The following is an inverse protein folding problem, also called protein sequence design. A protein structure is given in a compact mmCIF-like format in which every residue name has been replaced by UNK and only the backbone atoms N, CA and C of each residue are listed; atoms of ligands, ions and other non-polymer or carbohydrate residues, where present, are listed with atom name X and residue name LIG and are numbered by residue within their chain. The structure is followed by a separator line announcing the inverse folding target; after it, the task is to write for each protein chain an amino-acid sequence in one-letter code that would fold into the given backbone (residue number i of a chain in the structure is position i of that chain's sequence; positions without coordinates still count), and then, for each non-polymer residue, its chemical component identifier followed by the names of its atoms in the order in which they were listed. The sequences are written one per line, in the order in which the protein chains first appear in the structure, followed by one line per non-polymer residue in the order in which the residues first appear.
data_IF_092262238398
#
_entry.id   IF_092262238398
#
_cell.length_a   1.000
_cell.length_b   1.000
_cell.length_c   1.000
_cell.angle_alpha   90.00
_cell.angle_beta   90.00
_cell.angle_gamma   90.00
#
_symmetry.space_group_name_H-M   'P 1'
#
loop_
_entity.id
_entity.type
_entity.pdbx_description
1 polymer ?
#
# COMPACT_ATOMS: atom_id res chain seq x y z
N UNK A 1 -14.64 6.97 19.16
CA UNK A 1 -13.43 6.89 18.72
C UNK A 1 -13.71 6.26 17.24
N UNK A 2 -13.70 4.99 17.17
CA UNK A 2 -13.71 4.42 15.90
C UNK A 2 -14.72 4.72 14.83
N UNK A 3 -15.25 5.90 15.00
CA UNK A 3 -16.45 6.66 14.06
C UNK A 3 -15.75 7.42 13.61
N UNK A 4 -15.09 8.30 14.45
CA UNK A 4 -14.37 9.00 13.63
C UNK A 4 -13.04 9.23 13.21
N UNK A 5 -12.49 7.88 13.68
CA UNK A 5 -11.47 7.05 12.36
C UNK A 5 -11.80 6.79 11.10
N UNK A 6 -13.20 6.44 10.91
CA UNK A 6 -13.90 5.91 9.72
C UNK A 6 -14.17 7.05 8.74
N UNK A 7 -14.97 8.80 9.77
CA UNK A 7 -14.88 9.30 8.74
C UNK A 7 -13.59 10.28 8.30
N UNK A 8 -12.67 10.07 9.18
CA UNK A 8 -11.47 10.94 8.73
C UNK A 8 -11.12 10.16 7.65
N UNK A 9 -11.34 8.77 7.35
CA UNK A 9 -10.45 7.64 6.49
C UNK A 9 -11.37 8.22 5.14
N UNK A 10 -12.49 8.20 5.49
CA UNK A 10 -13.59 8.38 4.10
C UNK A 10 -13.27 9.16 3.43
N UNK A 11 -13.10 11.08 4.39
CA UNK A 11 -12.61 12.02 3.79
C UNK A 11 -11.42 12.02 2.94
N UNK A 12 -10.25 11.38 3.40
CA UNK A 12 -9.05 11.49 2.93
C UNK A 12 -9.17 10.45 1.48
N UNK A 13 -9.60 9.41 1.80
CA UNK A 13 -9.85 8.66 0.50
C UNK A 13 -10.66 9.53 -0.39
N UNK A 14 -11.70 10.65 -0.29
CA UNK A 14 -12.62 11.02 -1.15
C UNK A 14 -11.93 12.25 -2.19
N UNK A 15 -11.00 12.75 -1.21
CA UNK A 15 -9.81 13.78 -2.01
C UNK A 15 -8.56 13.37 -2.42
N UNK A 16 -8.15 11.63 -2.50
CA UNK A 16 -7.05 11.31 -2.43
C UNK A 16 -7.29 10.93 -4.52
N UNK A 17 -6.53 10.97 -5.07
CA UNK A 17 -5.78 10.22 -5.85
C UNK A 17 -7.37 9.12 -6.22
N UNK A 18 -7.99 8.67 -7.63
CA UNK A 18 -8.14 7.22 -7.31
C UNK A 18 -7.67 6.10 -7.10
N UNK A 19 -7.64 4.98 -6.37
CA UNK A 19 -7.44 3.97 -6.83
C UNK A 19 -7.24 3.02 -8.15
N UNK A 20 -6.11 2.63 -8.37
CA UNK A 20 -5.99 2.31 -9.46
C UNK A 20 -6.43 0.27 -9.87
N UNK A 21 -6.74 0.21 -10.73
CA UNK A 21 -7.40 -1.08 -10.65
C UNK A 21 -6.83 -2.46 -10.03
N UNK A 22 -5.37 -2.48 -10.24
CA UNK A 22 -5.03 -3.54 -9.41
C UNK A 22 -4.67 -3.04 -7.96
N UNK A 23 -4.82 -2.23 -7.40
CA UNK A 23 -4.42 -1.89 -6.19
C UNK A 23 -6.05 -2.36 -5.80
N UNK A 24 -7.31 -2.04 -6.26
CA UNK A 24 -8.83 -2.01 -5.98
C UNK A 24 -9.07 -3.85 -5.98
N UNK A 25 -8.20 -4.61 -6.63
CA UNK A 25 -8.04 -5.55 -7.25
C UNK A 25 -7.37 -6.78 -5.19
N UNK A 26 -6.19 -5.73 -5.14
CA UNK A 26 -5.61 -6.26 -3.98
C UNK A 26 -6.17 -6.42 -2.83
N UNK A 27 -6.88 -5.11 -2.52
CA UNK A 27 -7.81 -4.77 -1.40
C UNK A 27 -9.08 -5.61 -1.05
N UNK A 28 -9.86 -5.59 -2.29
CA UNK A 28 -10.88 -6.91 -2.58
C UNK A 28 -10.25 -8.07 -2.14
N UNK A 29 -8.99 -8.46 -2.59
CA UNK A 29 -8.60 -9.95 -2.75
C UNK A 29 -8.24 -9.90 -1.06
N UNK A 30 -7.57 -9.18 -0.37
CA UNK A 30 -6.95 -9.11 0.80
C UNK A 30 -8.26 -9.17 2.39
N UNK A 31 -9.65 -8.61 1.67
CA UNK A 31 -10.75 -8.35 2.84
C UNK A 31 -11.15 -9.83 1.99
N UNK A 32 -11.05 -10.25 1.39
CA UNK A 32 -11.93 -11.72 1.34
C UNK A 32 -11.13 -13.13 1.79
N UNK A 33 -9.67 -13.43 1.73
CA UNK A 33 -9.03 -14.33 1.79
C UNK A 33 -8.26 -14.18 3.06
N UNK A 34 -7.99 -12.82 4.08
CA UNK A 34 -6.66 -12.54 4.89
C UNK A 34 -7.67 -12.59 6.11
N UNK A 35 -7.20 -13.13 7.46
CA UNK A 35 -7.52 -13.27 8.60
C UNK A 35 -7.76 -11.48 8.90
N UNK A 36 -6.84 -10.94 8.91
CA UNK A 36 -6.55 -9.98 9.68
C UNK A 36 -5.77 -8.55 8.04
N UNK A 37 -7.49 -8.39 7.28
CA UNK A 37 -7.06 -7.72 6.34
C UNK A 37 -6.83 -6.34 6.20
N UNK A 38 -6.78 -5.64 7.81
CA UNK A 38 -6.75 -4.28 8.33
C UNK A 38 -5.61 -4.29 8.68
N UNK A 39 -4.56 -5.15 8.43
CA UNK A 39 -2.66 -5.27 8.17
C UNK A 39 -2.27 -4.25 6.71
N UNK A 40 -2.94 -4.28 5.76
CA UNK A 40 -3.21 -3.63 4.90
C UNK A 40 -2.95 -2.10 4.78
N UNK A 41 -2.34 -1.34 3.92
CA UNK A 41 -1.92 -0.20 3.93
C UNK A 41 -2.82 0.67 3.94
N UNK A 42 -3.61 0.10 2.65
CA UNK A 42 -4.70 0.63 1.97
C UNK A 42 -4.95 1.99 1.05
N UNK A 43 -6.02 2.35 0.98
CA UNK A 43 -5.70 3.71 -0.04
C UNK A 43 -5.13 4.70 0.22
N UNK A 44 -5.63 5.40 1.31
CA UNK A 44 -5.21 6.84 1.70
C UNK A 44 -3.68 6.57 1.59
N UNK A 45 -3.22 5.89 2.70
CA UNK A 45 -1.60 5.36 3.35
C UNK A 45 -0.96 5.05 1.76
N UNK A 46 -1.63 4.13 1.08
CA UNK A 46 -0.48 3.78 -0.19
C UNK A 46 0.04 5.13 -1.00
N UNK A 47 -1.50 6.20 -1.03
CA UNK A 47 -1.10 7.62 -1.80
C UNK A 47 -0.03 7.88 -1.20
N UNK A 48 0.08 8.07 -0.05
CA UNK A 48 1.06 8.88 0.63
C UNK A 48 2.43 8.23 0.74
N UNK A 49 2.23 6.84 0.42
CA UNK A 49 3.66 6.60 0.81
C UNK A 49 4.48 6.53 -1.45
N UNK A 50 3.12 6.27 -2.37
CA UNK A 50 3.59 6.71 -3.15
C UNK A 50 4.21 8.16 -4.00
N UNK A 51 3.45 9.08 -2.67
CA UNK A 51 3.77 10.41 -3.00
C UNK A 51 5.61 10.88 -2.32
N UNK A 52 5.82 10.30 -1.05
CA UNK A 52 6.92 10.43 -0.36
C UNK A 52 7.66 9.32 -1.56
N UNK A 53 7.23 8.58 -2.15
CA UNK A 53 8.71 7.52 -2.89
C UNK A 53 8.73 8.30 -4.34
N UNK A 54 7.57 9.10 -4.53
CA UNK A 54 8.07 9.98 -6.06
C UNK A 54 8.98 11.32 -5.87
N UNK A 55 9.08 11.92 -4.56
CA UNK A 55 9.61 12.82 -3.93
C UNK A 55 11.11 12.57 -3.91
N UNK A 56 11.37 11.32 -3.08
CA UNK A 56 12.79 10.88 -3.33
C UNK A 56 13.22 10.18 -4.18
N UNK A 57 12.42 9.65 -5.43
CA UNK A 57 13.09 8.81 -6.26
C UNK A 57 13.52 8.17 -6.27
N UNK A 58 14.03 7.42 -5.23
CA UNK A 58 14.77 6.05 -4.81
C UNK A 58 15.25 5.40 -5.61
N UNK A 59 16.74 4.86 -5.67
CA UNK A 59 17.59 3.66 -6.48
C UNK A 59 17.08 2.87 -6.14
N UNK A 60 16.75 2.29 -4.53
CA UNK A 60 16.75 1.39 -4.05
C UNK A 60 16.18 1.44 -2.44
N UNK A 61 14.50 0.29 -2.38
CA UNK A 61 13.55 0.32 -1.39
C UNK A 61 14.21 -0.86 -0.92
N UNK A 62 14.14 -1.20 0.51
CA UNK A 62 13.95 -2.08 1.32
C UNK A 62 12.28 -2.27 2.25
N UNK A 63 11.40 -2.81 2.38
CA UNK A 63 10.62 -2.89 2.66
C UNK A 63 10.55 -4.20 3.85
N UNK A 64 9.94 -3.73 5.00
CA UNK A 64 9.54 -5.07 6.22
C UNK A 64 8.28 -5.27 5.97
N UNK A 65 7.93 -6.42 5.71
CA UNK A 65 6.47 -6.75 6.19
C UNK A 65 5.39 -6.08 4.43
N UNK A 66 5.45 -7.48 3.89
CA UNK A 66 5.12 -7.12 2.19
C UNK A 66 3.43 -7.49 2.59
N UNK A 67 2.97 -8.42 3.47
CA UNK A 67 1.49 -8.87 3.51
C UNK A 67 1.29 -9.12 2.14
N UNK A 68 0.23 -8.31 1.88
CA UNK A 68 -0.45 -8.59 0.31
C UNK A 68 -0.01 -7.89 -0.83
N UNK A 69 0.92 -7.22 -0.33
CA UNK A 69 1.54 -6.40 -1.59
C UNK A 69 1.22 -4.85 -1.91
N UNK A 70 0.34 -4.39 -0.97
CA UNK A 70 -0.25 -3.49 -1.05
C UNK A 70 0.38 -1.92 -1.42
N UNK A 71 1.40 -2.02 -0.41
CA UNK A 71 2.04 -0.76 0.01
C UNK A 71 3.36 -1.11 -0.97
N UNK A 72 3.94 -2.04 -1.13
CA UNK A 72 4.71 -2.59 -2.33
C UNK A 72 4.85 -2.41 -3.32
N UNK A 73 3.30 -2.24 -4.22
CA UNK A 73 3.38 -1.31 -5.36
C UNK A 73 2.90 -0.18 -5.29
N UNK A 74 2.48 0.59 -4.04
CA UNK A 74 2.42 2.14 -3.85
C UNK A 74 4.08 2.68 -3.62
N UNK A 75 4.85 1.86 -3.27
CA UNK A 75 6.11 2.37 -3.01
C UNK A 75 7.15 2.45 -4.77
N UNK A 76 6.55 1.38 -5.10
CA UNK A 76 7.57 1.30 -6.09
C UNK A 76 6.90 2.21 -7.90
N UNK A 77 5.75 3.16 -7.60
CA UNK A 77 5.56 3.88 -8.19
C UNK A 77 6.42 5.25 -8.01
N UNK A 78 7.74 5.46 -7.44
CA UNK A 78 8.41 6.59 -7.82
C UNK A 78 9.81 5.81 -7.53
N UNK A 79 9.70 4.48 -7.46
CA UNK A 79 10.84 3.66 -8.05
C UNK A 79 11.57 4.62 -9.43
N UNK A 80 13.33 4.59 -8.70
CA UNK A 80 13.78 5.44 -10.03
C UNK A 80 14.19 4.38 -11.29
N UNK A 81 14.31 4.50 -12.28
CA UNK A 81 14.51 3.95 -13.42
C UNK A 81 15.65 3.11 -13.03
N UNK A 82 15.41 1.56 -13.31
CA UNK A 82 16.44 0.70 -13.33
C UNK A 82 17.12 0.75 -11.35
N UNK A 83 16.31 1.04 -10.27
CA UNK A 83 15.99 0.77 -9.18
C UNK A 83 15.33 -0.55 -8.74
N UNK A 84 16.08 -0.82 -7.50
CA UNK A 84 15.43 -2.02 -7.43
C UNK A 84 14.58 -1.63 -5.44
N UNK A 85 13.31 -2.44 -5.77
CA UNK A 85 12.47 -2.82 -4.16
C UNK A 85 12.95 -4.35 -3.82
N UNK A 86 13.44 -4.32 -2.74
CA UNK A 86 13.10 -5.35 -1.64
C UNK A 86 12.43 -5.57 -1.02
N UNK A 87 11.78 -6.53 -0.38
CA UNK A 87 10.74 -6.98 0.30
C UNK A 87 10.95 -8.33 1.37
N UNK A 88 10.05 -8.19 2.21
CA UNK A 88 10.61 -9.05 3.07
C UNK A 88 9.19 -9.78 4.31
N UNK A 89 8.87 -10.67 4.40
CA UNK A 89 8.01 -11.27 4.97
C UNK A 89 8.12 -12.81 5.62
N UNK A 90 7.70 -12.79 6.61
CA UNK A 90 7.88 -14.09 7.31
C UNK A 90 6.51 -15.00 6.97
N UNK A 91 5.42 -14.91 6.31
CA UNK A 91 4.15 -15.46 5.79
C UNK A 91 4.66 -16.10 4.98
N UNK A 92 4.44 -17.38 4.96
CA UNK A 92 5.26 -18.09 3.80
C UNK A 92 3.90 -18.14 2.79
N UNK A 93 2.65 -17.99 3.07
CA UNK A 93 1.63 -18.46 2.77
C UNK A 93 0.65 -17.43 1.85
N UNK A 94 1.81 -15.93 1.60
CA UNK A 94 1.21 -14.59 0.58
C UNK A 94 2.47 -14.96 -0.06
N UNK A 95 3.32 -15.77 -0.69
CA UNK A 95 4.38 -16.07 -1.53
C UNK A 95 3.62 -16.41 -2.69
#
# INVERSE_FOLDING_TARGET
MFQNEERVNSYLESICDEENSLLKTINRETYLRETMPHMMSGHYQGRVLSMISKMVSPKRILEIGTFTGYATLCLEEGLAPEGFLHTIDINEEQE
#
